data_IF_559703881678
#
_entry.id   IF_559703881678
#
_cell.length_a   1.000
_cell.length_b   1.000
_cell.length_c   1.000
_cell.angle_alpha   90.00
_cell.angle_beta   90.00
_cell.angle_gamma   90.00
#
_symmetry.space_group_name_H-M   'P 1'
#
loop_
_entity.id
_entity.type
_entity.pdbx_description
1 polymer ?
#
# COMPACT_ATOMS: atom_id res chain seq x y z
N UNK A 1 -9.06 -12.13 -5.71
CA UNK A 1 -9.55 -12.74 -4.47
C UNK A 1 -9.19 -13.97 -4.02
N UNK A 2 -8.53 -14.82 -2.82
CA UNK A 2 -8.19 -15.92 -3.01
C UNK A 2 -8.96 -16.87 -2.52
N UNK A 3 -9.55 -17.98 -3.20
CA UNK A 3 -10.57 -18.88 -2.75
C UNK A 3 -10.87 -19.17 -1.13
N UNK A 4 -9.47 -19.33 -0.54
CA UNK A 4 -8.87 -20.23 0.39
C UNK A 4 -8.73 -18.84 1.89
N UNK A 5 -9.04 -19.10 2.95
CA UNK A 5 -7.77 -18.26 4.03
C UNK A 5 -8.89 -17.38 4.64
N UNK A 6 -8.27 -16.50 5.22
CA UNK A 6 -9.12 -15.77 6.29
C UNK A 6 -9.20 -14.46 5.29
N UNK A 7 -10.72 -13.91 5.28
CA UNK A 7 -11.18 -12.76 4.61
C UNK A 7 -9.91 -11.63 4.67
N UNK A 8 -9.94 -10.79 3.76
CA UNK A 8 -9.24 -9.22 4.01
C UNK A 8 -9.87 -8.91 4.70
N UNK A 9 -9.62 -7.65 5.71
CA UNK A 9 -10.17 -6.94 6.40
C UNK A 9 -9.35 -6.16 6.13
N UNK A 10 -8.59 -5.53 5.47
CA UNK A 10 -7.47 -4.74 5.63
C UNK A 10 -8.01 -3.80 4.16
N UNK A 11 -8.30 -2.49 5.10
CA UNK A 11 -8.51 -1.55 3.53
C UNK A 11 -7.75 -1.39 2.31
N UNK A 12 -7.91 -1.45 1.27
CA UNK A 12 -6.78 -1.17 0.03
C UNK A 12 -6.45 0.28 -0.21
N UNK A 13 -7.65 1.42 0.04
CA UNK A 13 -7.51 2.93 0.28
C UNK A 13 -6.06 3.41 1.59
N UNK A 14 -6.75 2.43 2.45
CA UNK A 14 -5.22 2.95 3.64
C UNK A 14 -4.05 2.39 3.55
N UNK A 15 -4.02 1.19 2.67
CA UNK A 15 -2.85 0.81 2.13
C UNK A 15 -1.62 1.54 1.05
N UNK A 16 -2.63 2.13 0.27
CA UNK A 16 -2.15 3.28 -0.62
C UNK A 16 -2.06 5.10 0.26
N UNK A 17 -3.06 5.27 0.78
CA UNK A 17 -2.42 6.22 1.81
C UNK A 17 -1.20 5.88 2.85
N UNK A 18 -0.79 4.96 3.58
CA UNK A 18 0.01 4.47 3.90
C UNK A 18 1.47 4.64 2.85
N UNK A 19 1.37 4.11 1.41
CA UNK A 19 2.42 4.05 0.68
C UNK A 19 2.53 5.17 0.68
N UNK A 20 2.29 6.10 0.06
CA UNK A 20 2.22 7.71 -0.34
C UNK A 20 2.40 8.64 0.99
N UNK A 21 2.37 8.14 1.72
CA UNK A 21 3.19 8.54 3.66
C UNK A 21 4.31 8.39 3.38
N UNK A 22 4.78 7.17 3.67
CA UNK A 22 5.84 6.37 3.40
C UNK A 22 6.92 7.13 1.83
N UNK A 23 6.53 7.39 1.05
CA UNK A 23 6.94 7.99 -0.32
C UNK A 23 7.39 9.68 -0.12
N UNK A 24 6.07 10.36 0.65
CA UNK A 24 6.52 11.34 0.93
C UNK A 24 7.25 12.04 2.58
N UNK A 25 7.48 11.09 3.36
CA UNK A 25 8.38 11.45 3.89
C UNK A 25 9.61 10.66 4.32
N UNK A 26 9.83 9.95 3.65
CA UNK A 26 10.67 8.60 3.48
C UNK A 26 11.25 7.88 4.77
N UNK A 27 9.97 7.59 5.71
CA UNK A 27 10.12 7.43 6.91
C UNK A 27 10.29 5.85 7.09
N UNK A 28 10.81 5.16 7.58
CA UNK A 28 11.14 3.72 7.98
C UNK A 28 10.06 2.90 8.39
N UNK A 29 10.10 1.95 7.30
CA UNK A 29 8.96 0.89 7.43
C UNK A 29 8.00 0.89 9.29
N UNK A 30 9.47 0.85 10.04
CA UNK A 30 8.51 0.41 11.74
C UNK A 30 8.58 1.90 12.41
N UNK A 31 8.76 2.78 11.53
CA UNK A 31 8.22 4.28 12.01
C UNK A 31 7.08 4.47 11.56
N UNK A 32 6.33 4.03 10.88
CA UNK A 32 4.89 4.64 10.61
C UNK A 32 3.83 4.35 11.72
N UNK A 33 3.23 5.55 11.38
CA UNK A 33 1.85 6.03 12.42
C UNK A 33 1.48 4.50 12.84
N UNK A 34 0.91 4.73 14.04
CA UNK A 34 -0.01 3.38 14.29
C UNK A 34 -1.75 3.29 13.70
N UNK A 35 -2.40 4.62 13.09
CA UNK A 35 -3.54 4.74 12.82
C UNK A 35 -3.56 4.13 11.10
N UNK A 36 -1.96 3.77 11.08
CA UNK A 36 -2.24 3.24 9.47
C UNK A 36 -2.40 1.60 10.02
N UNK A 37 -2.39 0.79 9.06
CA UNK A 37 -2.90 -0.50 8.80
C UNK A 37 -1.10 -0.96 8.99
N UNK A 38 -1.21 -2.74 9.97
CA UNK A 38 0.57 -2.36 10.26
C UNK A 38 1.21 -2.33 9.31
N UNK A 39 2.43 -1.96 9.53
CA UNK A 39 3.76 -1.73 8.49
C UNK A 39 3.90 -3.24 7.26
N UNK A 40 4.02 -4.53 8.33
CA UNK A 40 4.03 -5.76 7.48
C UNK A 40 2.41 -6.04 6.53
N UNK A 41 1.55 -5.57 6.87
CA UNK A 41 0.83 -5.70 5.61
C UNK A 41 0.82 -4.60 4.56
N UNK A 42 1.08 -3.22 4.61
CA UNK A 42 1.63 -2.64 3.60
C UNK A 42 2.62 -3.11 3.49
N UNK A 43 3.77 -3.89 3.74
CA UNK A 43 4.56 -3.93 2.88
C UNK A 43 4.20 -5.18 1.77
N UNK A 44 3.76 -5.89 2.78
CA UNK A 44 3.37 -7.15 1.96
C UNK A 44 2.63 -6.48 0.33
N UNK A 45 1.67 -6.33 0.75
CA UNK A 45 0.89 -5.97 -0.58
C UNK A 45 1.69 -5.00 -1.63
N UNK A 46 3.00 -4.19 -0.84
CA UNK A 46 3.74 -3.30 -1.66
C UNK A 46 4.52 -4.51 -2.49
N UNK A 47 5.14 -5.25 -2.11
CA UNK A 47 5.83 -6.36 -2.55
C UNK A 47 4.99 -6.92 -3.59
N UNK A 48 4.11 -7.39 -3.10
CA UNK A 48 3.12 -7.93 -4.00
C UNK A 48 3.06 -7.40 -4.89
N UNK A 49 2.53 -5.87 -5.04
CA UNK A 49 2.17 -5.05 -6.21
C UNK A 49 3.12 -5.10 -7.23
N UNK A 50 4.29 -4.45 -6.40
CA UNK A 50 5.54 -4.28 -7.24
C UNK A 50 5.65 -5.11 -8.12
N UNK A 51 5.80 -6.98 -7.47
CA UNK A 51 6.55 -7.98 -8.28
C UNK A 51 5.59 -8.08 -9.18
N UNK A 52 4.31 -7.81 -9.53
CA UNK A 52 2.99 -8.04 -10.24
C UNK A 52 3.21 -7.00 -11.54
N UNK A 53 3.80 -5.80 -10.84
CA UNK A 53 3.14 -4.67 -11.95
C UNK A 53 2.36 -3.94 -11.70
N UNK A 54 1.80 -4.18 -10.93
CA UNK A 54 0.24 -3.35 -10.50
C UNK A 54 0.65 -2.03 -9.77
N UNK A 55 1.86 -1.83 -8.99
CA UNK A 55 1.94 -0.82 -8.80
C UNK A 55 2.14 0.52 -9.88
N UNK A 56 3.35 -0.32 -10.95
CA UNK A 56 3.49 0.39 -11.80
C UNK A 56 2.24 0.74 -12.52
N UNK A 57 0.97 0.58 -12.57
CA UNK A 57 -0.24 0.82 -13.43
C UNK A 57 -1.21 2.10 -12.64
N UNK A 58 -1.03 1.25 -11.18
CA UNK A 58 -1.90 2.29 -10.04
C UNK A 58 -1.44 3.85 -10.29
N UNK A 59 -0.01 4.00 -9.66
CA UNK A 59 0.68 5.10 -9.40
C UNK A 59 0.38 6.53 -10.52
N UNK A 60 0.99 5.74 -11.68
CA UNK A 60 0.50 7.01 -12.95
C UNK A 60 -0.76 7.50 -12.71
N UNK A 61 -2.01 6.48 -12.49
CA UNK A 61 -3.42 6.93 -12.75
C UNK A 61 -3.45 8.41 -11.37
N UNK A 62 -3.02 7.41 -10.17
CA UNK A 62 -3.07 8.52 -9.03
C UNK A 62 -2.64 9.61 -9.28
N UNK A 63 -1.46 9.76 -9.99
CA UNK A 63 -0.66 11.13 -10.27
C UNK A 63 -1.33 11.69 -11.13
N UNK A 64 -1.87 11.43 -12.65
CA UNK A 64 -2.55 12.32 -13.60
C UNK A 64 -4.21 12.65 -13.18
N UNK A 65 -4.71 11.89 -12.16
CA UNK A 65 -5.62 12.33 -11.18
C UNK A 65 -5.31 13.76 -10.57
N UNK A 66 -4.62 13.56 -9.60
CA UNK A 66 -3.83 14.72 -8.78
C UNK A 66 -3.84 15.77 -9.41
N UNK A 67 -3.56 16.01 -10.71
CA UNK A 67 -2.89 17.16 -11.44
C UNK A 67 -4.54 17.94 -12.16
#
# INVERSE_FOLDING_TARGET
>A
PRRLGRPRSTDLREVVNALLYIATTGCQWRMMPRDFPPFTTVQSYFYEWRATGLWGRINPHLVMEAR
#
